data_IF_428787719812
#
_entry.id   IF_428787719812
#
_cell.length_a   1.000
_cell.length_b   1.000
_cell.length_c   1.000
_cell.angle_alpha   90.00
_cell.angle_beta   90.00
_cell.angle_gamma   90.00
#
_symmetry.space_group_name_H-M   'P 1'
#
loop_
_entity.id
_entity.type
_entity.pdbx_description
1 polymer ?
#
# COMPACT_ATOMS: atom_id res chain seq x y z
N UNK A 1 -29.88 19.18 100.42
CA UNK A 1 -30.30 19.40 98.84
C UNK A 1 -29.66 18.69 98.27
N UNK A 2 -29.99 18.17 96.68
CA UNK A 2 -29.10 17.88 95.68
C UNK A 2 -28.02 16.31 96.21
N UNK A 3 -27.91 15.33 95.35
CA UNK A 3 -28.88 15.21 93.79
C UNK A 3 -27.24 14.53 93.59
N UNK A 4 -27.35 13.13 92.80
CA UNK A 4 -27.22 12.35 91.25
C UNK A 4 -25.87 12.51 90.57
N UNK A 5 -24.92 11.72 90.19
CA UNK A 5 -25.46 10.82 89.06
C UNK A 5 -24.79 10.26 88.82
N UNK A 6 -24.52 8.64 88.78
CA UNK A 6 -23.52 7.77 87.93
C UNK A 6 -23.76 8.04 86.30
N UNK A 7 -22.71 7.76 85.93
CA UNK A 7 -22.45 7.65 84.21
C UNK A 7 -21.32 6.48 84.15
N UNK A 8 -21.99 5.03 83.21
CA UNK A 8 -21.07 4.70 82.50
C UNK A 8 -21.16 5.19 81.45
N UNK A 9 -19.47 4.77 80.80
CA UNK A 9 -19.47 4.95 79.09
C UNK A 9 -18.08 3.88 78.62
N UNK A 10 -17.53 3.43 77.99
CA UNK A 10 -18.43 2.95 76.94
C UNK A 10 -17.22 2.31 76.02
N UNK A 11 -17.25 1.39 75.73
CA UNK A 11 -15.93 0.49 74.87
C UNK A 11 -16.47 1.19 73.33
N UNK A 12 -15.54 1.43 72.83
CA UNK A 12 -14.95 2.05 71.37
C UNK A 12 -14.38 1.12 70.98
N UNK A 13 -14.66 -0.33 70.31
CA UNK A 13 -14.10 -1.07 69.30
C UNK A 13 -14.12 -0.72 67.68
N UNK A 14 -12.66 0.38 67.82
CA UNK A 14 -12.01 0.25 66.42
C UNK A 14 -11.55 -0.73 65.60
N UNK A 15 -12.84 -1.13 65.07
CA UNK A 15 -12.45 -2.06 64.04
C UNK A 15 -12.18 -1.27 62.43
N UNK A 16 -10.95 -1.55 62.38
CA UNK A 16 -10.38 -1.08 60.90
C UNK A 16 -10.45 -2.05 60.04
N UNK A 17 -11.28 -1.72 59.38
CA UNK A 17 -11.42 -2.45 57.73
C UNK A 17 -10.39 -2.24 57.09
N UNK A 18 -9.29 -2.68 57.56
CA UNK A 18 -8.03 -2.92 56.38
C UNK A 18 -7.95 -3.88 55.72
N UNK A 19 -9.26 -4.04 54.02
CA UNK A 19 -9.33 -4.91 53.35
C UNK A 19 -9.98 -4.25 51.87
N UNK A 20 -9.27 -3.39 51.12
CA UNK A 20 -9.23 -3.54 49.76
C UNK A 20 -8.13 -2.34 49.33
N UNK A 21 -7.14 -3.09 49.15
CA UNK A 21 -5.80 -3.02 48.42
C UNK A 21 -5.39 -3.45 47.80
N UNK A 22 -5.94 -4.78 46.70
CA UNK A 22 -5.26 -5.56 45.90
C UNK A 22 -6.71 -5.13 44.78
N UNK A 23 -5.80 -5.26 43.58
CA UNK A 23 -6.08 -5.64 42.15
C UNK A 23 -6.57 -3.93 42.07
N UNK A 24 -5.95 -2.78 42.09
CA UNK A 24 -6.30 -1.83 40.98
C UNK A 24 -5.02 -2.16 40.04
N UNK A 25 -5.92 -2.40 38.66
CA UNK A 25 -4.93 -2.44 37.43
C UNK A 25 -3.68 -1.28 36.95
N UNK A 26 -2.78 -1.83 36.37
CA UNK A 26 -1.12 -0.74 36.00
C UNK A 26 -1.68 0.42 35.48
N UNK A 27 -2.77 0.22 34.72
CA UNK A 27 -3.20 1.24 33.77
C UNK A 27 -4.08 2.44 34.55
N UNK A 28 -5.08 2.12 35.72
CA UNK A 28 -6.12 3.03 36.25
C UNK A 28 -5.07 4.23 37.18
N UNK A 29 -3.54 3.93 37.32
CA UNK A 29 -3.25 5.38 37.98
C UNK A 29 -2.45 6.43 36.90
N UNK A 30 -2.47 6.01 35.19
CA UNK A 30 -2.17 6.79 34.53
C UNK A 30 -3.33 8.25 34.96
N UNK A 31 -2.92 9.43 34.00
CA UNK A 31 -3.79 10.39 33.60
C UNK A 31 -4.96 10.27 33.31
N UNK A 32 -5.89 10.64 33.96
CA UNK A 32 -7.51 10.66 33.11
C UNK A 32 -7.45 11.23 32.21
N UNK A 33 -8.65 10.64 31.12
CA UNK A 33 -8.50 11.50 29.78
C UNK A 33 -10.04 12.53 30.17
N UNK A 34 -10.26 13.37 29.26
CA UNK A 34 -11.41 14.00 29.18
C UNK A 34 -12.48 13.10 29.47
N UNK A 35 -13.93 13.66 29.79
CA UNK A 35 -15.01 13.01 29.44
C UNK A 35 -15.55 12.99 27.66
N UNK A 36 -15.53 13.93 27.12
CA UNK A 36 -15.34 13.77 25.32
C UNK A 36 -14.71 12.58 24.72
N UNK A 37 -12.95 12.39 25.25
CA UNK A 37 -12.57 11.22 24.84
C UNK A 37 -13.07 9.79 25.39
N UNK A 38 -13.30 9.87 26.70
CA UNK A 38 -14.18 8.56 27.27
C UNK A 38 -14.87 8.43 26.56
N UNK A 39 -16.12 9.17 26.13
CA UNK A 39 -17.35 9.00 25.36
C UNK A 39 -16.77 8.00 23.54
N UNK A 40 -16.47 9.00 23.26
CA UNK A 40 -15.22 9.05 21.71
C UNK A 40 -14.88 7.25 21.76
N UNK A 41 -13.63 6.87 22.80
CA UNK A 41 -13.29 5.70 22.65
C UNK A 41 -14.38 4.50 23.32
N UNK A 42 -14.82 4.99 23.84
CA UNK A 42 -16.51 3.80 23.80
C UNK A 42 -17.23 3.36 23.26
N UNK A 43 -17.42 4.73 22.16
CA UNK A 43 -18.26 4.23 21.17
C UNK A 43 -17.69 3.83 20.03
N UNK A 44 -16.33 4.26 20.12
CA UNK A 44 -15.72 3.21 19.07
C UNK A 44 -15.28 1.79 19.37
N UNK A 45 -15.15 1.33 20.53
CA UNK A 45 -15.04 0.33 21.03
C UNK A 45 -16.18 -0.65 20.51
N UNK A 46 -17.57 0.08 20.90
CA UNK A 46 -19.04 -0.23 20.93
C UNK A 46 -18.78 -0.64 19.72
N UNK A 47 -18.77 0.20 18.64
CA UNK A 47 -19.00 0.16 17.10
C UNK A 47 -18.20 -1.28 16.51
N UNK A 48 -16.88 -1.47 17.26
CA UNK A 48 -16.25 -2.91 17.24
C UNK A 48 -17.28 -3.87 17.07
N UNK A 49 -17.64 -3.72 18.65
CA UNK A 49 -18.38 -5.16 19.12
C UNK A 49 -19.67 -5.43 18.11
N UNK A 50 -20.22 -3.97 18.18
CA UNK A 50 -21.73 -4.51 17.48
C UNK A 50 -21.47 -4.82 16.29
N UNK A 51 -20.33 -4.53 15.32
CA UNK A 51 -19.88 -5.08 13.81
C UNK A 51 -19.56 -6.24 13.93
N UNK A 52 -18.89 -7.24 14.83
CA UNK A 52 -18.43 -8.31 15.06
C UNK A 52 -19.58 -9.09 15.31
N UNK A 53 -20.57 -8.47 15.91
CA UNK A 53 -21.92 -9.68 16.44
C UNK A 53 -22.66 -9.54 14.89
N UNK A 54 -22.79 -8.84 14.04
CA UNK A 54 -23.31 -8.93 12.72
C UNK A 54 -22.53 -9.64 11.36
N UNK A 55 -21.15 -10.10 11.78
CA UNK A 55 -20.25 -10.74 10.94
C UNK A 55 -20.32 -12.10 11.13
N UNK A 56 -21.24 -12.75 12.06
CA UNK A 56 -21.20 -14.44 12.15
C UNK A 56 -21.17 -15.27 11.03
N UNK A 57 -20.26 -15.74 10.63
CA UNK A 57 -19.96 -16.49 9.85
C UNK A 57 -19.56 -15.55 8.36
N UNK A 58 -18.97 -14.26 8.30
CA UNK A 58 -18.71 -13.53 7.20
C UNK A 58 -17.87 -13.20 6.99
N UNK A 59 -17.15 -12.12 6.49
CA UNK A 59 -16.02 -11.96 6.25
C UNK A 59 -15.05 -11.04 7.31
N UNK A 60 -14.09 -11.67 7.96
CA UNK A 60 -13.25 -10.96 9.48
C UNK A 60 -12.43 -9.64 9.26
N UNK A 61 -12.13 -9.64 7.79
CA UNK A 61 -11.64 -8.34 7.54
C UNK A 61 -12.40 -6.87 6.98
N UNK A 62 -13.49 -7.23 7.35
CA UNK A 62 -14.81 -5.89 7.44
C UNK A 62 -14.35 -5.25 8.65
N UNK A 63 -13.74 -5.82 9.85
CA UNK A 63 -13.13 -5.10 11.04
C UNK A 63 -11.85 -4.16 10.87
N UNK A 64 -11.22 -4.45 9.87
CA UNK A 64 -9.72 -4.28 9.67
C UNK A 64 -10.15 -2.12 9.79
N UNK A 65 -11.21 -1.99 9.37
CA UNK A 65 -11.32 -0.38 9.52
C UNK A 65 -11.50 0.30 10.94
N UNK A 66 -11.52 -0.44 12.06
CA UNK A 66 -11.48 -0.22 13.38
C UNK A 66 -9.88 0.36 13.85
N UNK A 67 -8.89 -0.21 12.99
CA UNK A 67 -7.33 -0.81 13.59
C UNK A 67 -7.03 0.96 12.89
N UNK A 68 -5.47 1.41 13.31
CA UNK A 68 -5.10 2.09 13.09
C UNK A 68 -4.06 1.47 12.00
N UNK A 69 -3.16 2.26 10.82
CA UNK A 69 -2.62 1.54 10.12
C UNK A 69 -1.41 0.60 10.61
N UNK A 70 -0.74 1.47 11.89
CA UNK A 70 0.23 1.35 12.01
C UNK A 70 0.11 0.04 13.32
N UNK A 71 -0.94 -0.68 13.65
CA UNK A 71 -1.20 -1.86 14.05
C UNK A 71 -1.84 -2.73 12.86
N UNK A 72 -2.09 -2.65 12.04
CA UNK A 72 -2.63 -3.63 11.22
C UNK A 72 -1.18 -4.17 10.25
N UNK A 73 -0.16 -2.90 10.64
CA UNK A 73 1.07 -3.56 9.90
C UNK A 73 2.49 -4.34 10.47
N UNK A 74 1.57 -4.31 12.08
CA UNK A 74 2.57 -4.94 12.76
C UNK A 74 1.74 -6.90 12.91
N UNK A 75 0.83 -6.76 11.80
CA UNK A 75 -0.47 -7.88 12.48
C UNK A 75 0.17 -8.84 10.80
N UNK A 76 0.48 -10.09 11.19
CA UNK A 76 0.05 -10.91 9.52
C UNK A 76 -1.35 -11.35 9.36
N UNK A 77 -1.27 -11.27 8.26
CA UNK A 77 -3.09 -11.53 7.30
C UNK A 77 -3.85 -12.62 8.52
N UNK A 78 -3.23 -14.07 8.63
CA UNK A 78 -3.30 -14.92 8.86
C UNK A 78 -3.75 -14.98 10.14
N UNK A 79 -2.89 -14.11 11.00
CA UNK A 79 -3.45 -14.18 12.72
C UNK A 79 -4.14 -12.88 12.80
N UNK A 80 -4.56 -12.03 12.35
CA UNK A 80 -5.42 -11.52 12.32
C UNK A 80 -6.97 -12.11 12.28
N UNK A 81 -6.85 -12.93 10.81
CA UNK A 81 -8.17 -13.75 10.70
C UNK A 81 -7.85 -14.73 11.57
N UNK A 82 -7.35 -15.24 12.83
CA UNK A 82 -7.76 -16.22 13.67
C UNK A 82 -8.25 -15.30 14.74
N UNK A 83 -8.05 -14.56 14.59
CA UNK A 83 -8.36 -13.75 15.91
C UNK A 83 -9.17 -12.84 15.73
N UNK A 84 -9.62 -12.50 14.92
CA UNK A 84 -10.99 -11.69 14.53
C UNK A 84 -11.80 -12.31 14.53
N UNK A 85 -12.03 -14.10 13.26
CA UNK A 85 -12.94 -14.91 14.00
C UNK A 85 -13.22 -15.71 15.40
N UNK A 86 -12.03 -15.61 16.47
CA UNK A 86 -12.32 -16.09 17.77
C UNK A 86 -13.58 -14.82 18.52
N UNK A 87 -13.12 -13.38 18.03
CA UNK A 87 -13.52 -12.23 18.59
C UNK A 87 -14.93 -11.89 17.87
N UNK A 88 -15.21 -12.73 16.52
CA UNK A 88 -16.76 -12.56 15.85
C UNK A 88 -17.52 -13.59 16.87
N UNK A 89 -17.01 -14.21 16.77
CA UNK A 89 -17.80 -15.67 17.74
C UNK A 89 -17.89 -15.31 19.06
N UNK A 90 -16.85 -14.61 20.25
CA UNK A 90 -17.18 -14.19 21.68
C UNK A 90 -18.46 -13.10 21.25
N UNK A 91 -18.25 -12.63 20.32
CA UNK A 91 -19.48 -11.05 20.08
C UNK A 91 -20.93 -11.47 19.92
N UNK A 92 -20.87 -12.47 18.75
CA UNK A 92 -22.45 -13.30 18.17
C UNK A 92 -22.85 -14.25 19.38
N UNK A 93 -21.86 -14.64 20.50
CA UNK A 93 -22.40 -15.19 21.65
C UNK A 93 -22.56 -15.03 22.77
N UNK A 94 -22.50 -13.27 22.83
CA UNK A 94 -23.05 -12.37 23.63
C UNK A 94 -21.82 -12.24 24.80
N UNK A 95 -20.77 -12.85 24.51
CA UNK A 95 -19.52 -12.95 25.83
C UNK A 95 -19.01 -11.56 25.94
N UNK A 96 -18.93 -11.00 25.29
CA UNK A 96 -18.97 -9.33 25.15
C UNK A 96 -19.55 -8.34 25.62
N UNK A 97 -20.81 -8.59 25.63
CA UNK A 97 -21.97 -7.90 26.66
C UNK A 97 -21.98 -7.46 28.02
N UNK A 98 -20.83 -8.53 28.29
CA UNK A 98 -20.63 -8.51 30.18
C UNK A 98 -19.59 -7.82 30.09
N UNK A 99 -18.93 -7.10 29.44
CA UNK A 99 -17.46 -6.37 28.99
C UNK A 99 -17.79 -5.10 29.64
N UNK A 100 -17.12 -4.65 31.26
CA UNK A 100 -17.38 -3.48 31.59
C UNK A 100 -16.88 -2.31 31.71
N UNK A 101 -16.97 -1.44 30.71
CA UNK A 101 -16.17 -0.05 30.63
C UNK A 101 -16.03 0.90 32.01
N UNK A 102 -14.43 1.06 32.23
CA UNK A 102 -14.12 1.52 33.78
C UNK A 102 -13.98 3.03 33.67
N UNK A 103 -13.84 3.64 32.30
CA UNK A 103 -13.03 4.95 32.29
C UNK A 103 -11.71 5.08 31.10
N UNK A 104 -11.42 5.97 30.64
CA UNK A 104 -10.09 6.24 29.89
C UNK A 104 -8.84 6.81 30.50
N UNK A 105 -7.57 6.88 30.13
CA UNK A 105 -6.76 7.71 30.33
C UNK A 105 -6.07 8.30 29.19
N UNK A 106 -5.19 9.17 29.22
CA UNK A 106 -4.30 9.75 28.90
C UNK A 106 -2.98 10.15 28.63
N UNK A 107 -1.65 9.27 28.72
CA UNK A 107 -0.95 9.06 29.66
C UNK A 107 0.34 9.83 28.40
N UNK A 108 -0.14 10.32 26.99
CA UNK A 108 0.80 10.73 26.25
C UNK A 108 0.01 11.15 24.54
N UNK A 109 0.41 10.51 24.06
CA UNK A 109 0.00 10.73 22.21
C UNK A 109 -1.26 9.36 22.16
N UNK A 110 -0.87 8.08 23.06
CA UNK A 110 -1.96 7.19 23.00
C UNK A 110 -2.71 7.59 24.39
N UNK A 111 -4.44 7.20 24.04
CA UNK A 111 -5.32 6.96 24.98
C UNK A 111 -5.69 5.42 25.13
N UNK A 112 -5.93 5.17 26.60
CA UNK A 112 -6.72 3.61 26.79
C UNK A 112 -7.61 4.23 27.08
N UNK A 113 -8.63 3.35 26.60
CA UNK A 113 -10.05 2.51 26.99
C UNK A 113 -9.68 1.39 28.48
N UNK A 114 -9.87 2.29 29.29
CA UNK A 114 -10.51 0.86 30.39
C UNK A 114 -11.22 -0.25 30.33
N UNK A 115 -11.22 -1.43 30.23
CA UNK A 115 -12.03 -2.64 30.23
C UNK A 115 -11.68 -3.43 31.08
N UNK A 116 -13.14 -4.43 31.60
CA UNK A 116 -12.48 -5.68 32.48
C UNK A 116 -13.96 -6.48 32.08
N UNK A 117 -13.84 -8.01 31.52
CA UNK A 117 -14.44 -9.23 30.73
C UNK A 117 -15.00 -9.82 31.95
N UNK A 118 -14.46 -9.78 33.01
CA UNK A 118 -14.71 -10.66 34.20
C UNK A 118 -13.91 -11.38 34.87
N UNK A 119 -13.10 -12.17 33.55
CA UNK A 119 -11.56 -12.68 34.10
C UNK A 119 -10.62 -12.14 34.01
N UNK A 120 -10.49 -11.15 32.88
CA UNK A 120 -9.34 -9.91 33.14
C UNK A 120 -9.81 -8.30 33.12
N UNK A 121 -8.97 -7.80 33.44
CA UNK A 121 -8.85 -6.72 33.25
C UNK A 121 -7.53 -5.81 32.72
N UNK A 122 -7.87 -4.74 31.05
CA UNK A 122 -6.73 -4.75 30.80
C UNK A 122 -7.19 -3.40 30.84
N UNK A 123 -6.52 -2.61 29.00
CA UNK A 123 -6.60 -1.51 28.80
C UNK A 123 -6.98 -1.65 27.24
N UNK A 124 -7.20 -1.17 26.26
CA UNK A 124 -7.40 -1.30 25.13
C UNK A 124 -6.70 -0.03 24.63
N UNK A 125 -5.62 0.47 23.69
CA UNK A 125 -5.04 1.44 23.33
C UNK A 125 -5.66 2.06 21.90
N UNK A 126 -5.46 3.41 21.79
CA UNK A 126 -6.03 4.33 20.77
C UNK A 126 -4.97 5.42 20.35
N UNK A 127 -4.90 5.27 18.76
CA UNK A 127 -4.38 6.58 18.24
C UNK A 127 -5.12 7.54 17.49
N UNK A 128 -4.69 9.07 17.45
CA UNK A 128 -5.55 9.75 16.62
C UNK A 128 -5.95 9.53 15.44
N UNK A 129 -6.24 9.31 14.37
CA UNK A 129 -5.94 8.98 12.81
C UNK A 129 -7.15 10.24 12.27
N UNK A 130 -6.95 10.46 10.89
CA UNK A 130 -7.87 11.06 9.94
C UNK A 130 -9.19 11.19 10.50
N UNK A 131 -9.95 9.95 10.57
CA UNK A 131 -11.19 9.98 11.14
C UNK A 131 -11.34 10.00 12.10
N UNK A 132 -11.03 10.06 13.52
CA UNK A 132 -10.71 9.81 14.67
C UNK A 132 -9.90 8.94 15.50
N UNK A 133 -10.47 8.26 16.31
CA UNK A 133 -9.84 7.21 16.89
C UNK A 133 -9.88 6.08 16.42
N UNK A 134 -8.46 5.30 16.09
CA UNK A 134 -8.30 4.05 15.80
C UNK A 134 -7.57 3.40 16.87
N UNK A 135 -8.06 1.75 16.99
CA UNK A 135 -7.61 0.87 18.19
C UNK A 135 -5.97 1.14 17.75
N UNK A 136 -4.80 0.77 18.75
CA UNK A 136 -3.38 0.71 18.06
C UNK A 136 -2.46 -0.86 18.31
N UNK A 137 -3.90 -1.53 18.75
CA UNK A 137 -3.28 -3.45 19.15
C UNK A 137 -4.49 -4.19 18.79
N UNK A 138 -4.06 -5.10 17.69
CA UNK A 138 -4.90 -6.05 16.96
C UNK A 138 -4.93 -7.18 18.12
N UNK A 139 -4.13 -7.06 19.13
CA UNK A 139 -4.48 -8.28 19.69
C UNK A 139 -5.03 -8.04 21.03
N UNK A 140 -4.56 -6.93 21.76
CA UNK A 140 -5.67 -6.00 22.80
C UNK A 140 -7.00 -5.82 22.49
N UNK A 141 -7.23 -5.68 20.79
CA UNK A 141 -8.45 -5.25 20.90
C UNK A 141 -9.48 -6.75 20.77
N UNK A 142 -8.97 -7.62 20.25
CA UNK A 142 -9.53 -9.28 20.55
C UNK A 142 -9.56 -9.89 21.43
N UNK A 143 -9.20 -9.26 23.08
CA UNK A 143 -8.81 -9.63 24.12
C UNK A 143 -7.99 -10.14 24.54
N UNK A 144 -6.59 -10.22 24.24
CA UNK A 144 -4.95 -10.34 24.96
C UNK A 144 -4.62 -8.95 25.41
N UNK A 145 -5.93 -8.92 27.09
CA UNK A 145 -6.22 -7.60 28.11
C UNK A 145 -4.64 -7.75 28.80
N UNK A 146 -4.14 -9.12 29.03
CA UNK A 146 -2.47 -9.12 30.02
C UNK A 146 -1.30 -8.76 29.38
N UNK A 147 -1.68 -8.91 27.71
CA UNK A 147 -0.64 -7.76 27.26
C UNK A 147 -0.16 -6.55 27.75
N UNK A 148 1.50 -6.04 27.39
CA UNK A 148 1.93 -4.91 27.69
C UNK A 148 1.45 -4.19 26.62
N UNK A 149 1.14 -3.01 26.62
CA UNK A 149 0.70 -1.35 25.66
C UNK A 149 1.79 -0.55 25.84
N UNK A 150 2.00 -0.73 24.31
CA UNK A 150 3.38 0.14 23.36
C UNK A 150 2.71 1.79 24.06
N UNK A 151 2.68 2.47 25.12
CA UNK A 151 2.59 3.61 25.76
C UNK A 151 2.85 4.93 24.32
N UNK A 152 3.99 4.50 23.67
CA UNK A 152 4.36 5.09 22.83
C UNK A 152 3.51 5.38 20.95
N UNK A 153 2.64 4.49 21.08
CA UNK A 153 2.15 4.19 19.94
C UNK A 153 2.85 3.47 19.12
N UNK A 154 2.24 2.77 17.89
CA UNK A 154 2.72 2.17 17.05
C UNK A 154 3.11 2.98 15.92
N UNK A 155 4.18 3.07 14.82
CA UNK A 155 4.28 3.89 13.60
C UNK A 155 4.32 3.06 12.55
N UNK A 156 3.20 3.73 11.78
CA UNK A 156 2.89 3.22 10.58
C UNK A 156 4.45 2.82 9.41
N UNK A 157 4.09 1.58 8.85
CA UNK A 157 5.53 1.27 7.77
C UNK A 157 4.97 1.54 6.34
N UNK A 158 5.64 2.33 5.50
CA UNK A 158 5.77 2.38 4.40
C UNK A 158 6.99 1.30 3.61
N UNK A 159 6.29 0.30 2.18
CA UNK A 159 5.19 0.36 1.97
C UNK A 159 4.14 -0.09 3.25
N UNK A 160 2.48 0.22 2.72
CA UNK A 160 1.61 -0.65 3.90
C UNK A 160 1.10 -1.83 3.94
N UNK A 161 1.81 -2.45 4.78
CA UNK A 161 1.20 -4.22 4.79
C UNK A 161 -0.35 -4.66 4.32
N UNK A 162 -0.41 -5.87 3.86
CA UNK A 162 -1.25 -6.07 3.12
C UNK A 162 -2.79 -6.06 3.71
N UNK A 163 -2.57 -5.87 5.25
CA UNK A 163 -3.47 -5.28 6.10
C UNK A 163 -4.23 -3.88 6.25
N UNK A 164 -3.01 -3.12 5.73
CA UNK A 164 -3.42 -1.69 5.89
C UNK A 164 -3.19 -1.42 4.81
N UNK A 165 -3.11 -1.93 3.70
CA UNK A 165 -3.88 -1.87 2.20
C UNK A 165 -5.17 -2.22 2.22
N UNK A 166 -5.19 -3.18 2.59
CA UNK A 166 -7.18 -3.97 2.25
C UNK A 166 -7.77 -2.46 3.22
N UNK A 167 -7.23 -2.17 4.48
CA UNK A 167 -8.04 -1.33 5.26
C UNK A 167 -8.56 0.31 4.68
N UNK A 168 -7.17 0.66 3.75
CA UNK A 168 -7.31 1.44 2.98
C UNK A 168 -7.86 1.62 1.91
N UNK A 169 -8.16 0.68 0.82
CA UNK A 169 -8.91 0.01 -0.19
C UNK A 169 -10.53 0.06 -0.04
N UNK A 170 -10.84 -0.14 1.49
CA UNK A 170 -11.86 0.24 1.85
C UNK A 170 -12.82 1.50 2.35
N UNK A 171 -11.78 1.55 2.63
CA UNK A 171 -11.92 3.49 2.81
C UNK A 171 -12.63 4.39 1.80
N UNK A 172 -14.00 4.60 1.95
CA UNK A 172 -14.51 5.34 0.97
C UNK A 172 -14.32 6.53 0.36
N UNK A 173 -13.47 7.62 1.96
CA UNK A 173 -12.85 8.64 1.44
C UNK A 173 -11.43 8.96 1.52
N UNK A 174 -10.51 7.78 1.27
CA UNK A 174 -9.59 7.27 1.16
C UNK A 174 -9.22 8.09 -0.54
N UNK A 175 -7.73 9.39 0.06
CA UNK A 175 -7.18 9.85 -1.31
C UNK A 175 -6.71 8.52 -2.69
N UNK A 176 -7.17 9.48 -3.33
CA UNK A 176 -6.68 8.55 -4.95
C UNK A 176 -5.08 8.00 -4.32
N UNK A 177 -4.21 8.50 -4.08
CA UNK A 177 -2.61 8.45 -4.08
C UNK A 177 -2.40 7.02 -3.10
N UNK A 178 -3.71 7.53 -1.98
CA UNK A 178 -3.87 6.22 -0.88
C UNK A 178 -4.36 5.15 -1.22
N UNK A 179 -4.76 5.09 -1.96
CA UNK A 179 -5.43 3.73 -2.97
C UNK A 179 -4.55 3.59 -3.85
N UNK A 180 -3.64 3.94 -4.15
CA UNK A 180 -2.56 3.49 -4.98
C UNK A 180 -0.82 3.16 -4.62
N UNK A 181 -1.10 3.49 -3.41
CA UNK A 181 0.08 2.87 -2.71
C UNK A 181 -0.30 1.76 -2.01
N UNK A 182 -2.01 1.59 -1.48
CA UNK A 182 -2.03 0.15 -1.20
C UNK A 182 -2.21 -0.80 -2.44
N UNK A 183 -2.20 -0.48 -3.69
CA UNK A 183 -2.33 -1.43 -4.62
C UNK A 183 -1.26 -1.74 -5.20
N UNK A 184 0.19 -0.74 -5.23
CA UNK A 184 1.64 -1.17 -4.78
C UNK A 184 1.59 -2.28 -3.87
N UNK A 185 1.60 -2.00 -2.69
CA UNK A 185 1.81 -2.94 -1.94
C UNK A 185 1.09 -4.68 -1.82
N UNK A 186 -0.22 -4.26 -2.59
CA UNK A 186 -0.98 -5.73 -2.69
C UNK A 186 0.16 -6.13 -4.04
N UNK A 187 0.94 -5.34 -4.97
CA UNK A 187 1.95 -5.88 -5.69
C UNK A 187 2.83 -6.79 -5.29
N UNK A 188 3.66 -5.75 -4.12
CA UNK A 188 4.35 -6.96 -3.71
C UNK A 188 4.24 -7.93 -2.64
N UNK A 189 3.45 -8.25 -2.43
CA UNK A 189 2.77 -9.03 -1.52
C UNK A 189 2.01 -10.34 -2.38
N UNK A 190 2.32 -10.04 -3.72
CA UNK A 190 1.07 -10.62 -4.22
C UNK A 190 -0.52 -11.42 -4.48
N UNK A 191 -0.81 -10.23 -4.32
CA UNK A 191 -2.34 -10.65 -3.43
C UNK A 191 -3.15 -10.51 -4.84
N UNK A 192 -3.05 -10.99 -5.46
CA UNK A 192 -3.93 -11.15 -7.01
C UNK A 192 -5.51 -11.03 -6.92
N UNK A 193 -6.45 -11.72 -5.51
CA UNK A 193 -7.56 -11.89 -5.96
C UNK A 193 -7.99 -10.72 -4.87
N UNK A 194 -7.47 -10.35 -4.16
CA UNK A 194 -7.77 -9.20 -3.13
C UNK A 194 -7.88 -7.81 -4.51
N UNK A 195 -6.72 -7.56 -4.74
CA UNK A 195 -6.57 -6.63 -6.23
C UNK A 195 -7.45 -6.70 -7.27
N UNK A 196 -7.66 -7.66 -7.29
CA UNK A 196 -9.17 -8.11 -8.62
C UNK A 196 -10.07 -7.62 -7.79
N UNK A 197 -10.72 -8.08 -7.07
CA UNK A 197 -11.94 -7.48 -6.24
C UNK A 197 -11.88 -6.12 -5.96
N UNK A 198 -10.83 -5.20 -5.67
CA UNK A 198 -10.99 -3.98 -5.90
C UNK A 198 -10.93 -2.90 -6.99
N UNK A 199 -10.03 -3.67 -8.19
CA UNK A 199 -9.68 -2.95 -9.41
C UNK A 199 -10.90 -2.96 -10.06
N UNK A 200 -12.39 -3.55 -10.06
CA UNK A 200 -13.88 -3.55 -10.35
C UNK A 200 -14.38 -2.34 -9.71
N UNK A 201 -14.11 -2.05 -8.36
CA UNK A 201 -14.71 -1.32 -7.23
C UNK A 201 -13.93 0.31 -7.69
N UNK A 202 -12.59 0.71 -8.33
CA UNK A 202 -12.35 1.40 -8.03
C UNK A 202 -12.43 2.47 -9.13
N UNK A 203 -13.01 3.94 -8.57
CA UNK A 203 -13.70 4.98 -8.88
C UNK A 203 -12.32 5.62 -9.85
N UNK A 204 -11.23 5.86 -9.33
CA UNK A 204 -10.32 6.69 -9.33
C UNK A 204 -9.18 5.65 -10.68
N UNK A 205 -9.35 6.31 -11.56
CA UNK A 205 -8.31 5.68 -12.79
C UNK A 205 -7.04 5.09 -12.20
N UNK A 206 -6.64 5.83 -11.35
CA UNK A 206 -5.53 5.38 -11.17
C UNK A 206 -5.54 4.49 -10.05
N UNK A 207 -6.40 4.61 -9.11
CA UNK A 207 -6.17 3.41 -8.21
C UNK A 207 -6.77 2.17 -8.74
N UNK A 208 -7.60 2.28 -9.92
CA UNK A 208 -7.97 0.49 -11.10
C UNK A 208 -6.09 0.61 -11.63
N UNK A 209 -5.40 1.37 -12.02
CA UNK A 209 -4.79 1.08 -13.16
C UNK A 209 -3.25 0.07 -12.49
N UNK A 210 -3.10 0.93 -10.68
CA UNK A 210 -2.17 0.03 -9.69
C UNK A 210 -2.94 -1.18 -9.36
N UNK A 211 -4.22 -1.33 -9.06
CA UNK A 211 -4.74 -2.47 -8.90
C UNK A 211 -4.79 -3.05 -9.62
N UNK A 212 -4.91 -3.07 -11.09
CA UNK A 212 -4.49 -4.20 -12.04
C UNK A 212 -3.07 -4.09 -12.11
N UNK A 213 -2.01 -3.37 -12.17
CA UNK A 213 -0.37 -3.73 -12.21
C UNK A 213 -0.62 -4.80 -11.09
N UNK A 214 -1.24 -4.92 -9.86
CA UNK A 214 -0.65 -5.56 -8.52
C UNK A 214 -1.63 -7.38 -8.91
N UNK A 215 -2.57 -7.23 -9.82
CA UNK A 215 -3.29 -8.76 -10.13
C UNK A 215 -2.05 -9.26 -11.29
N UNK A 216 -1.54 -7.63 -12.38
CA UNK A 216 -0.70 -8.95 -13.19
C UNK A 216 0.63 -8.94 -12.65
N UNK A 217 1.15 -8.06 -11.97
CA UNK A 217 2.93 -8.61 -11.13
C UNK A 217 2.16 -9.98 -10.38
N UNK A 218 0.83 -10.47 -9.82
CA UNK A 218 0.52 -11.58 -9.27
C UNK A 218 0.22 -13.00 -9.72
N UNK A 219 0.40 -12.69 -11.26
CA UNK A 219 0.09 -14.27 -12.40
C UNK A 219 -1.16 -13.44 -13.04
N UNK A 220 -1.82 -12.24 -13.32
CA UNK A 220 -3.00 -12.32 -14.14
C UNK A 220 -2.57 -11.49 -15.32
N UNK A 221 -3.66 -11.28 -16.17
CA UNK A 221 -3.61 -10.64 -17.44
C UNK A 221 -3.21 -9.71 -17.97
N UNK A 222 -1.86 -9.56 -18.39
CA UNK A 222 -1.32 -8.23 -18.91
C UNK A 222 -2.07 -7.46 -19.24
N UNK A 223 -2.95 -7.75 -20.05
CA UNK A 223 -3.44 -7.16 -21.61
C UNK A 223 -4.55 -5.90 -20.32
N UNK A 224 -5.49 -6.19 -19.53
CA UNK A 224 -6.20 -5.42 -18.79
C UNK A 224 -5.47 -4.56 -17.99
N UNK A 225 -4.07 -4.60 -17.30
CA UNK A 225 -3.19 -3.91 -17.05
C UNK A 225 -3.04 -2.84 -17.81
N UNK A 226 -2.24 -3.49 -19.21
CA UNK A 226 -1.88 -2.53 -20.01
C UNK A 226 -2.62 -1.44 -20.83
N UNK A 227 -4.03 -2.05 -20.95
CA UNK A 227 -5.26 -0.95 -21.61
C UNK A 227 -5.43 0.21 -20.55
N UNK A 228 -5.30 -0.10 -19.07
CA UNK A 228 -5.94 0.86 -17.74
C UNK A 228 -4.54 2.25 -17.66
N UNK A 229 -3.55 1.48 -18.25
CA UNK A 229 -2.62 2.88 -18.24
C UNK A 229 -2.81 3.93 -19.06
N UNK A 230 -2.45 5.22 -18.97
CA UNK A 230 -3.12 6.39 -19.48
C UNK A 230 -2.26 6.43 -20.34
N UNK A 231 -2.54 7.03 -21.57
CA UNK A 231 -1.52 7.16 -22.98
C UNK A 231 -1.96 8.82 -23.29
N UNK A 232 -3.10 9.53 -22.61
CA UNK A 232 -3.21 10.83 -22.56
C UNK A 232 -1.91 11.65 -21.75
N UNK A 233 -1.08 12.88 -22.51
CA UNK A 233 -0.17 13.62 -21.81
C UNK A 233 -0.47 14.25 -20.22
N UNK A 234 -2.01 14.21 -20.48
CA UNK A 234 -2.10 15.13 -19.40
C UNK A 234 -2.60 14.34 -18.05
N UNK A 235 -3.24 13.55 -18.22
CA UNK A 235 -3.23 12.49 -17.51
C UNK A 235 -2.20 11.07 -17.13
N UNK A 236 -0.74 11.99 -17.18
CA UNK A 236 0.76 11.88 -17.29
C UNK A 236 1.21 12.11 -16.73
N UNK A 237 1.15 13.71 -16.72
CA UNK A 237 0.99 14.59 -15.95
C UNK A 237 0.89 15.11 -14.58
N UNK A 238 -0.75 14.62 -14.45
CA UNK A 238 -1.20 14.90 -13.21
C UNK A 238 -0.64 14.02 -12.44
N UNK A 239 0.06 12.36 -12.68
CA UNK A 239 0.38 11.41 -12.03
C UNK A 239 1.72 11.31 -11.26
N UNK A 240 2.56 12.11 -12.52
CA UNK A 240 4.08 11.90 -12.36
C UNK A 240 3.80 13.20 -10.79
N UNK A 241 3.02 14.43 -10.92
CA UNK A 241 2.92 15.39 -10.26
C UNK A 241 2.56 14.86 -9.07
N UNK A 242 1.72 13.84 -8.53
CA UNK A 242 0.77 13.78 -7.67
C UNK A 242 1.75 12.48 -6.77
N UNK A 243 2.39 11.84 -7.25
CA UNK A 243 3.43 10.64 -7.51
C UNK A 243 4.23 10.26 -8.21
N UNK A 244 5.50 10.73 -8.24
CA UNK A 244 6.44 10.15 -9.71
C UNK A 244 7.41 8.85 -9.02
N UNK A 245 7.11 8.48 -8.07
CA UNK A 245 7.53 6.99 -7.42
C UNK A 245 7.01 6.07 -7.83
N UNK A 246 5.64 6.21 -7.74
CA UNK A 246 4.59 5.31 -7.91
C UNK A 246 4.11 5.43 -9.58
N UNK A 247 4.32 6.30 -9.92
CA UNK A 247 4.47 6.68 -11.91
C UNK A 247 5.19 5.79 -12.62
N UNK A 248 6.94 5.85 -11.90
CA UNK A 248 7.58 5.35 -12.38
C UNK A 248 7.57 3.58 -12.29
N UNK A 249 6.85 3.10 -11.28
CA UNK A 249 7.08 2.34 -10.73
C UNK A 249 5.72 1.45 -11.49
N UNK A 250 4.82 1.96 -12.21
CA UNK A 250 4.12 1.87 -13.23
C UNK A 250 4.18 1.56 -14.79
N UNK A 251 4.80 2.75 -14.51
CA UNK A 251 5.55 2.70 -16.23
C UNK A 251 6.66 1.63 -16.58
N UNK A 252 7.40 1.06 -15.55
CA UNK A 252 8.36 0.17 -15.61
C UNK A 252 7.40 -0.92 -15.77
N UNK A 253 6.33 -1.22 -15.13
CA UNK A 253 5.52 -2.64 -15.35
C UNK A 253 5.11 -2.32 -16.42
N UNK A 254 4.59 -1.42 -16.94
CA UNK A 254 3.82 -1.30 -18.36
C UNK A 254 4.45 -2.02 -19.52
N UNK A 255 5.89 -1.68 -19.27
CA UNK A 255 7.28 -1.95 -20.21
C UNK A 255 7.57 -3.56 -19.93
N UNK A 256 7.68 -3.75 -18.70
CA UNK A 256 7.64 -5.23 -18.96
C UNK A 256 6.67 -6.41 -18.77
N UNK A 257 5.10 -5.76 -18.91
CA UNK A 257 3.98 -6.42 -19.29
C UNK A 257 4.19 -6.57 -20.80
N UNK A 258 5.03 -5.73 -21.37
CA UNK A 258 4.84 -5.37 -22.72
C UNK A 258 6.44 -6.51 -23.19
N UNK A 259 7.14 -6.63 -22.18
CA UNK A 259 8.16 -7.58 -22.53
C UNK A 259 7.57 -9.13 -22.63
N UNK A 260 6.85 -9.45 -21.57
CA UNK A 260 5.76 -10.58 -21.19
C UNK A 260 4.83 -11.21 -22.19
N UNK A 261 4.39 -9.95 -22.65
CA UNK A 261 2.74 -10.43 -23.59
C UNK A 261 3.19 -11.15 -24.71
N UNK A 262 2.30 -12.11 -25.12
CA UNK A 262 2.69 -13.02 -26.69
C UNK A 262 1.98 -12.12 -27.35
N UNK A 263 2.06 -10.70 -27.29
CA UNK A 263 1.84 -9.62 -28.80
C UNK A 263 2.35 -8.16 -28.84
N UNK A 264 2.18 -7.68 -29.65
CA UNK A 264 2.57 -6.51 -29.43
C UNK A 264 1.73 -5.43 -28.97
N UNK A 265 0.37 -5.25 -28.58
CA UNK A 265 -0.08 -4.32 -28.46
C UNK A 265 0.34 -3.33 -27.10
N UNK A 266 0.76 -4.48 -26.22
CA UNK A 266 1.15 -3.21 -24.67
C UNK A 266 2.37 -2.55 -25.24
N UNK A 267 3.52 -2.99 -26.05
CA UNK A 267 4.35 -1.99 -26.75
C UNK A 267 3.71 -1.09 -27.80
N UNK A 268 2.88 -1.32 -28.48
CA UNK A 268 1.86 0.01 -29.33
C UNK A 268 1.52 1.04 -27.99
N UNK A 269 1.03 0.45 -26.55
CA UNK A 269 0.56 1.01 -25.77
C UNK A 269 1.59 2.09 -25.37
N UNK A 270 2.91 1.24 -24.72
CA UNK A 270 3.97 2.01 -24.20
C UNK A 270 4.10 3.23 -25.38
N UNK A 271 4.19 3.38 -26.59
CA UNK A 271 4.74 3.71 -27.80
C UNK A 271 4.00 5.29 -28.01
N UNK A 272 2.42 5.08 -28.03
CA UNK A 272 1.71 5.90 -27.96
C UNK A 272 1.58 7.13 -26.78
N UNK A 273 1.91 6.64 -25.55
CA UNK A 273 2.00 7.00 -23.84
C UNK A 273 3.16 7.57 -24.18
N UNK A 274 4.38 7.48 -24.47
CA UNK A 274 5.25 8.13 -24.71
C UNK A 274 5.32 9.27 -25.54
N UNK A 275 4.51 9.32 -26.46
CA UNK A 275 4.69 10.27 -27.45
C UNK A 275 3.59 11.62 -27.15
N UNK A 276 2.51 10.93 -26.35
CA UNK A 276 1.72 11.98 -25.73
C UNK A 276 1.94 12.57 -24.25
N UNK A 277 3.13 12.02 -23.83
CA UNK A 277 3.64 12.14 -22.45
C UNK A 277 4.49 13.56 -22.45
N UNK A 278 4.08 14.52 -21.74
CA UNK A 278 5.18 15.93 -21.34
C UNK A 278 6.51 15.71 -21.19
N UNK A 279 7.45 16.33 -21.56
CA UNK A 279 8.92 16.36 -21.11
C UNK A 279 9.36 15.66 -20.10
N UNK A 280 8.92 16.23 -19.11
CA UNK A 280 9.08 15.47 -17.47
C UNK A 280 8.63 13.90 -17.54
N UNK A 281 7.53 13.76 -17.44
CA UNK A 281 6.97 12.18 -17.41
C UNK A 281 7.71 11.08 -18.57
N UNK A 282 7.74 11.94 -19.60
CA UNK A 282 8.09 11.21 -20.73
C UNK A 282 9.80 10.61 -20.28
N UNK A 283 10.92 11.44 -19.42
CA UNK A 283 12.18 11.11 -19.74
C UNK A 283 12.33 9.72 -18.69
N UNK A 284 11.09 9.70 -17.68
CA UNK A 284 10.76 7.89 -17.29
C UNK A 284 10.92 7.13 -18.26
N UNK A 285 10.77 7.47 -19.48
CA UNK A 285 10.45 6.13 -20.32
C UNK A 285 12.38 5.31 -20.65
N UNK A 286 12.62 6.54 -20.50
CA UNK A 286 13.99 6.07 -21.73
C UNK A 286 14.83 4.34 -20.77
N UNK A 287 14.50 4.47 -19.30
CA UNK A 287 15.66 3.35 -19.38
C UNK A 287 14.85 1.84 -19.56
N UNK A 288 13.19 1.96 -19.09
CA UNK A 288 12.04 1.01 -19.50
C UNK A 288 11.89 0.45 -21.08
N UNK A 289 11.57 1.84 -21.72
CA UNK A 289 11.50 1.54 -23.00
C UNK A 289 12.86 0.73 -23.61
N UNK A 290 14.11 1.13 -23.45
CA UNK A 290 15.53 0.25 -23.57
C UNK A 290 15.51 -1.14 -23.50
N UNK A 291 15.06 -1.23 -22.53
CA UNK A 291 15.39 -2.70 -22.03
C UNK A 291 13.87 -3.31 -22.55
N UNK A 292 12.86 -2.79 -22.85
CA UNK A 292 11.88 -3.78 -23.88
C UNK A 292 12.20 -3.31 -25.39
N UNK A 293 13.47 -2.77 -25.60
CA UNK A 293 13.51 -2.73 -26.89
C UNK A 293 14.88 -4.02 -27.25
N UNK A 294 15.62 -4.22 -25.88
CA UNK A 294 16.85 -5.14 -26.38
C UNK A 294 15.58 -6.53 -25.62
N UNK A 295 14.58 -6.63 -25.37
CA UNK A 295 13.94 -7.97 -24.47
C UNK A 295 12.66 -8.44 -26.16
N UNK A 296 12.23 -7.72 -26.44
CA UNK A 296 11.61 -7.71 -27.69
C UNK A 296 11.77 -6.58 -28.75
N UNK A 297 12.59 -7.01 -29.90
CA UNK A 297 12.76 -5.98 -30.43
C UNK A 297 11.91 -6.10 -31.83
N UNK A 298 11.30 -6.95 -32.21
CA UNK A 298 10.33 -7.36 -32.70
C UNK A 298 8.90 -6.38 -32.46
N UNK A 299 8.60 -6.90 -31.16
CA UNK A 299 7.76 -5.80 -30.71
C UNK A 299 7.83 -4.16 -30.99
N UNK A 300 8.63 -3.78 -30.64
CA UNK A 300 9.39 -2.20 -31.04
C UNK A 300 9.10 -1.66 -31.80
N UNK A 301 9.73 -2.91 -33.20
CA UNK A 301 9.82 -2.33 -34.42
C UNK A 301 8.26 -2.48 -35.19
N UNK A 302 7.62 -3.29 -35.15
CA UNK A 302 5.72 -3.58 -34.86
C UNK A 302 4.86 -2.26 -34.54
N UNK A 303 5.57 -2.47 -33.42
CA UNK A 303 4.85 -0.76 -32.55
C UNK A 303 4.86 0.21 -32.94
N UNK A 304 6.21 0.86 -33.65
CA UNK A 304 6.49 1.90 -34.08
C UNK A 304 5.76 1.88 -35.67
N UNK A 305 5.88 0.86 -36.72
CA UNK A 305 4.97 0.59 -37.83
C UNK A 305 3.49 0.56 -37.11
N UNK A 306 3.03 0.28 -36.88
CA UNK A 306 1.68 0.48 -35.89
C UNK A 306 1.54 1.56 -35.74
N UNK A 307 2.08 2.81 -35.16
CA UNK A 307 1.50 3.96 -34.11
C UNK A 307 1.88 4.97 -35.80
N UNK A 308 2.84 4.39 -36.45
CA UNK A 308 2.42 5.60 -38.09
C UNK A 308 3.05 6.67 -37.59
N UNK A 309 3.67 6.71 -36.64
CA UNK A 309 4.82 8.39 -35.99
C UNK A 309 6.14 8.35 -37.22
N UNK A 310 6.15 9.81 -37.64
CA UNK A 310 7.48 10.01 -38.25
C UNK A 310 8.66 9.59 -37.60
N UNK A 311 9.61 9.24 -37.60
CA UNK A 311 11.02 9.07 -36.28
C UNK A 311 10.96 10.67 -36.06
N UNK A 312 11.48 11.65 -36.66
CA UNK A 312 11.52 13.01 -35.97
C UNK A 312 10.64 13.36 -35.24
N UNK A 313 9.35 13.17 -35.43
CA UNK A 313 8.05 12.99 -34.03
C UNK A 313 8.36 12.13 -33.19
N UNK A 314 9.12 10.97 -33.43
CA UNK A 314 8.50 9.51 -32.42
C UNK A 314 9.38 10.26 -31.27
N UNK A 315 9.01 10.31 -30.39
CA UNK A 315 10.29 10.40 -29.10
C UNK A 315 10.25 8.91 -28.40
N UNK A 316 9.63 8.05 -28.87
CA UNK A 316 9.84 6.40 -28.51
C UNK A 316 10.74 6.02 -29.07
N UNK A 317 11.03 6.19 -30.78
CA UNK A 317 11.67 6.05 -31.75
C UNK A 317 13.51 6.95 -31.00
N UNK A 318 13.43 7.98 -30.93
CA UNK A 318 14.42 9.09 -30.55
C UNK A 318 14.82 8.10 -29.13
N UNK A 319 14.52 7.65 -28.22
CA UNK A 319 15.23 7.48 -26.79
C UNK A 319 15.67 5.85 -27.63
N UNK A 320 15.08 4.83 -28.02
CA UNK A 320 15.38 3.97 -28.84
C UNK A 320 16.88 3.94 -29.39
N UNK A 321 16.65 4.38 -30.19
CA UNK A 321 17.77 5.09 -31.15
C UNK A 321 18.83 5.30 -30.74
N UNK A 322 18.78 6.54 -29.60
CA UNK A 322 19.75 7.49 -29.38
C UNK A 322 20.15 6.71 -27.92
N UNK A 323 19.08 5.96 -27.47
CA UNK A 323 20.24 4.85 -26.70
C UNK A 323 20.61 3.79 -26.99
N UNK A 324 21.08 3.09 -28.15
CA UNK A 324 21.61 1.81 -28.73
C UNK A 324 22.09 2.50 -30.17
N UNK A 325 22.25 3.54 -30.09
CA UNK A 325 23.46 3.67 -31.19
C UNK A 325 25.16 3.07 -30.38
N UNK A 326 26.03 2.82 -31.44
CA UNK A 326 27.54 2.35 -31.09
C UNK A 326 27.47 0.74 -29.97
N UNK A 327 25.92 0.41 -29.24
CA UNK A 327 25.85 -0.59 -29.20
C UNK A 327 25.56 -2.30 -29.95
N UNK A 328 26.56 -2.55 -30.66
CA UNK A 328 26.55 -3.36 -31.66
C UNK A 328 26.42 -4.92 -31.07
N UNK A 329 26.17 -5.38 -30.07
CA UNK A 329 26.32 -6.39 -29.57
C UNK A 329 24.63 -6.90 -29.04
N UNK A 330 24.08 -5.83 -29.16
CA UNK A 330 22.35 -5.67 -28.36
C UNK A 330 21.86 -6.46 -29.26
N UNK A 331 20.53 -7.06 -28.60
CA UNK A 331 19.52 -7.67 -29.24
C UNK A 331 18.69 -7.30 -30.40
N UNK A 332 18.44 -5.71 -30.01
CA UNK A 332 17.90 -4.61 -30.62
C UNK A 332 18.45 -4.24 -32.07
N UNK A 333 19.61 -4.23 -31.77
CA UNK A 333 20.80 -3.62 -33.01
C UNK A 333 20.63 -4.85 -34.14
N UNK A 334 21.23 -6.23 -33.31
CA UNK A 334 21.27 -7.51 -34.29
C UNK A 334 20.14 -7.59 -35.37
N UNK A 335 18.98 -7.43 -34.34
CA UNK A 335 17.66 -7.59 -34.80
C UNK A 335 17.01 -6.34 -36.07
N UNK A 336 17.30 -5.52 -36.09
CA UNK A 336 17.26 -4.21 -36.83
C UNK A 336 17.94 -4.34 -38.03
N UNK A 337 18.96 -4.47 -38.22
CA UNK A 337 19.96 -5.02 -38.92
C UNK A 337 19.09 -6.22 -40.13
N UNK A 338 18.96 -7.43 -39.37
CA UNK A 338 18.28 -8.31 -40.03
C UNK A 338 17.10 -8.24 -40.89
N UNK A 339 16.41 -6.97 -40.09
CA UNK A 339 15.21 -6.77 -40.75
C UNK A 339 15.36 -5.56 -41.74
N UNK A 340 16.06 -4.90 -41.53
CA UNK A 340 16.70 -4.35 -42.76
C UNK A 340 16.55 -4.66 -43.98
N UNK A 341 17.47 -5.82 -44.04
CA UNK A 341 17.38 -7.02 -45.59
C UNK A 341 16.67 -7.14 -45.74
N UNK A 342 15.24 -7.69 -45.18
CA UNK A 342 14.39 -8.10 -45.27
C UNK A 342 13.23 -7.79 -46.45
N UNK A 343 13.23 -6.31 -47.04
CA UNK A 343 12.05 -5.79 -47.86
C UNK A 343 10.81 -5.16 -47.02
N UNK A 344 9.78 -4.42 -47.97
CA UNK A 344 8.43 -4.19 -47.04
C UNK A 344 8.52 -3.41 -46.45
N UNK A 345 7.15 -2.62 -45.74
CA UNK A 345 6.91 -1.34 -45.00
C UNK A 345 7.62 -1.93 -43.50
N UNK A 346 8.20 -3.22 -42.67
CA UNK A 346 8.86 -3.05 -41.65
C UNK A 346 10.50 -2.86 -41.87
N UNK A 347 10.78 -3.79 -43.20
CA UNK A 347 12.19 -3.30 -43.46
C UNK A 347 12.85 -2.15 -43.80
N UNK A 348 11.92 -1.64 -44.73
CA UNK A 348 12.28 0.13 -44.76
C UNK A 348 12.36 0.78 -43.45
N UNK A 349 10.93 0.82 -42.44
CA UNK A 349 11.46 1.16 -40.76
C UNK A 349 12.77 0.86 -40.37
N UNK A 350 13.33 -0.39 -40.49
CA UNK A 350 13.93 -0.91 -39.52
C UNK A 350 15.63 -0.01 -40.35
N UNK A 351 15.47 -0.11 -41.82
CA UNK A 351 16.49 0.25 -42.76
C UNK A 351 16.84 1.85 -42.27
N UNK A 352 15.90 2.70 -42.27
CA UNK A 352 15.70 4.56 -42.06
C UNK A 352 16.01 4.33 -40.18
N UNK A 353 16.23 3.73 -39.56
CA UNK A 353 16.84 3.54 -38.21
C UNK A 353 17.95 3.27 -38.05
N UNK A 354 18.66 1.88 -39.02
CA UNK A 354 19.95 1.78 -38.85
C UNK A 354 20.71 3.10 -39.64
N UNK A 355 20.59 4.08 -40.65
CA UNK A 355 20.81 5.10 -41.01
C UNK A 355 20.52 6.56 -40.11
N UNK A 356 19.51 6.45 -39.19
CA UNK A 356 19.46 7.51 -38.00
C UNK A 356 20.58 6.88 -36.96
N UNK A 357 20.84 5.62 -36.67
CA UNK A 357 21.79 5.13 -35.85
C UNK A 357 23.27 5.56 -36.26
N UNK A 358 23.73 5.47 -37.59
CA UNK A 358 24.91 5.11 -38.15
C UNK A 358 25.19 7.51 -38.05
N UNK A 359 24.44 7.89 -38.28
CA UNK A 359 24.32 9.30 -38.55
C UNK A 359 25.03 10.03 -36.91
N UNK A 360 24.28 8.93 -35.51
CA UNK A 360 24.37 9.16 -34.37
C UNK A 360 26.01 8.91 -33.88
N UNK A 361 26.32 7.29 -34.62
CA UNK A 361 27.53 7.08 -34.28
C UNK A 361 28.61 8.00 -34.97
N UNK A 362 28.80 8.82 -35.91
CA UNK A 362 29.68 9.76 -36.61
C UNK A 362 29.53 10.61 -35.85
N UNK A 363 28.44 11.23 -35.15
CA UNK A 363 28.65 12.52 -34.54
C UNK A 363 28.83 12.44 -32.97
N UNK A 364 28.65 11.38 -32.17
CA UNK A 364 28.51 10.96 -30.85
C UNK A 364 29.25 9.69 -30.62
N UNK A 365 30.93 9.43 -31.28
CA UNK A 365 31.34 7.90 -31.41
C UNK A 365 31.41 7.47 -29.70
N UNK A 366 31.08 6.16 -29.85
CA UNK A 366 30.91 5.71 -28.54
C UNK A 366 32.39 5.59 -27.40
N UNK A 367 32.08 6.04 -26.27
CA UNK A 367 33.15 6.39 -25.58
C UNK A 367 33.85 5.05 -25.45
N UNK A 368 35.03 5.06 -25.70
CA UNK A 368 36.47 4.22 -25.53
C UNK A 368 36.45 3.16 -24.37
N UNK A 369 35.83 1.93 -24.29
CA UNK A 369 35.70 1.18 -23.74
C UNK A 369 37.19 0.85 -23.08
N UNK A 370 38.17 1.30 -22.92
CA UNK A 370 39.84 0.97 -23.20
C UNK A 370 40.71 2.12 -21.85
N UNK A 371 40.07 2.16 -20.97
CA UNK A 371 40.95 2.64 -19.99
C UNK A 371 41.74 1.19 -18.92
N UNK A 372 42.35 0.54 -19.55
CA UNK A 372 43.41 -0.36 -19.08
C UNK A 372 43.85 0.03 -18.06
N UNK A 373 43.58 -0.30 -16.93
CA UNK A 373 44.36 -0.54 -15.72
C UNK A 373 45.75 -0.65 -16.03
N UNK A 374 46.76 0.11 -16.14
CA UNK A 374 47.85 -0.01 -15.90
C UNK A 374 48.60 -0.88 -14.91
N UNK A 375 49.13 -1.98 -14.63
CA UNK A 375 49.46 -2.21 -13.49
C UNK A 375 50.27 -1.44 -12.65
N UNK A 376 50.39 -0.98 -11.66
CA UNK A 376 51.37 -0.44 -10.93
C UNK A 376 52.58 -1.55 -10.87
N UNK A 377 53.38 -0.46 -10.84
CA UNK A 377 55.24 -1.40 -11.05
C UNK A 377 55.56 -1.00 -9.66
#
# INVERSE_FOLDING_TARGET
MSSSRKRLLGAVLVSVMTAVCACQNKYERLPQASASVFQALKERYLALVEEAKKLQGGDPFELLHHFSNAALTATPPAEFTAKAQAFIERASSGALDKVKIKGARAPGKVRLLLVDDGENSGAIPFVQGADGWAIDDVAIAFGQLDKEINLQGNMPVSPPSPLAALAQLRDPQAAESDQVQAALALAEAKQKEIAGKYAGKAKGPWARTALLYAVWKSGGDCQAFAKAFPADGSAQDKLYQADSDAFRTLLQGLCQCAADSGNFRPALKVYRACRDAPAQPRSEYVDPLVKLANAKPAYILQAALRAGIAYDEDPAAHIVVGALHGEKKTAFHQYLHQQAKKGGRLGKLAADWVERMAKLDEEEPPEATGQKEQPAQ
#
